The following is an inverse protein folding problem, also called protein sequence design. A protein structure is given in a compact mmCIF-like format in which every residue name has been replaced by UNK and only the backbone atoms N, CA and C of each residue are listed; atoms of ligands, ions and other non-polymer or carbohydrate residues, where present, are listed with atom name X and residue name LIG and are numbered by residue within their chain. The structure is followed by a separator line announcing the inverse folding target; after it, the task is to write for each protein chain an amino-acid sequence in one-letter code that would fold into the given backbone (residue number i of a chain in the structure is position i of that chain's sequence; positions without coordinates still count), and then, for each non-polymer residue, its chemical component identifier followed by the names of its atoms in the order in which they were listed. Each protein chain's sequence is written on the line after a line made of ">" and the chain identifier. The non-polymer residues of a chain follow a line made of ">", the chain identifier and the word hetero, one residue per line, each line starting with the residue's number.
data_IF_094677423444
#
_entry.id   IF_094677423444
#
_cell.length_a   1.000
_cell.length_b   1.000
_cell.length_c   1.000
_cell.angle_alpha   90.00
_cell.angle_beta   90.00
_cell.angle_gamma   90.00
#
_symmetry.space_group_name_H-M   'P 1'
#
loop_
_entity.id
_entity.type
_entity.pdbx_description
1 polymer ?
#
# COMPACT_ATOMS: atom_id res chain seq x y z
N UNK A 1 -35.00 2.03 -10.53
CA UNK A 1 -33.42 1.30 -11.34
C UNK A 1 -32.14 1.76 -10.45
N UNK A 2 -31.37 0.98 -9.96
CA UNK A 2 -30.13 0.99 -9.45
C UNK A 2 -29.30 1.72 -9.82
N UNK A 3 -29.01 2.43 -9.11
CA UNK A 3 -27.79 3.61 -9.74
C UNK A 3 -26.59 3.03 -10.02
N UNK A 4 -25.70 3.69 -11.20
CA UNK A 4 -24.51 3.07 -11.58
C UNK A 4 -23.62 3.31 -10.63
N UNK A 5 -23.72 4.25 -9.70
CA UNK A 5 -23.39 4.81 -7.99
C UNK A 5 -23.64 3.52 -6.82
N UNK A 6 -24.67 3.03 -6.94
CA UNK A 6 -24.79 1.77 -6.19
C UNK A 6 -24.02 0.95 -6.37
N UNK A 7 -24.00 0.50 -7.95
CA UNK A 7 -23.59 -0.40 -8.27
C UNK A 7 -21.77 -0.63 -8.40
N UNK A 8 -21.01 0.61 -8.05
CA UNK A 8 -19.59 1.02 -7.84
C UNK A 8 -19.08 0.65 -6.38
N UNK A 9 -19.90 1.20 -5.95
CA UNK A 9 -20.35 0.42 -4.28
C UNK A 9 -20.03 -0.77 -3.65
N UNK A 10 -21.15 -1.35 -4.85
CA UNK A 10 -20.97 -3.08 -4.61
C UNK A 10 -20.02 -3.28 -5.12
N UNK A 11 -19.25 -3.40 -5.94
CA UNK A 11 -17.91 -4.03 -6.70
C UNK A 11 -17.15 -3.94 -5.36
N UNK A 12 -16.92 -2.57 -4.98
CA UNK A 12 -16.19 -1.87 -3.85
C UNK A 12 -15.93 -2.55 -2.74
N UNK A 13 -17.38 -2.56 -1.98
CA UNK A 13 -17.73 -3.93 -0.57
C UNK A 13 -17.22 -5.32 -1.11
N UNK A 14 -17.48 -5.68 -2.44
CA UNK A 14 -17.17 -7.23 -2.88
C UNK A 14 -15.23 -6.89 -2.71
N UNK A 15 -15.00 -6.30 -3.07
CA UNK A 15 -13.16 -6.32 -3.35
C UNK A 15 -12.96 -6.34 -1.83
N UNK A 16 -13.17 -5.28 -0.78
CA UNK A 16 -13.02 -5.37 0.17
C UNK A 16 -13.24 -6.97 1.12
N UNK A 17 -14.32 -7.52 1.11
CA UNK A 17 -14.90 -8.68 1.32
C UNK A 17 -13.56 -9.90 0.96
N UNK A 18 -13.01 -9.68 -0.34
CA UNK A 18 -12.27 -10.81 -0.95
C UNK A 18 -10.89 -10.51 -0.44
N UNK A 19 -10.48 -9.03 0.07
CA UNK A 19 -9.48 -8.86 0.57
C UNK A 19 -9.09 -9.58 1.72
N UNK A 20 -9.96 -9.00 2.46
CA UNK A 20 -10.27 -9.88 4.31
C UNK A 20 -10.16 -11.04 4.12
N UNK A 21 -11.25 -12.00 3.53
CA UNK A 21 -10.94 -12.84 3.06
C UNK A 21 -9.34 -14.01 2.65
N UNK A 22 -8.93 -13.45 1.93
CA UNK A 22 -7.47 -13.84 1.16
C UNK A 22 -6.72 -13.46 2.45
N UNK A 23 -6.62 -12.15 3.33
CA UNK A 23 -5.82 -12.30 4.34
C UNK A 23 -6.03 -13.28 5.42
N UNK A 24 -6.94 -13.51 5.54
CA UNK A 24 -7.56 -15.17 6.77
C UNK A 24 -7.23 -15.90 6.22
N UNK A 25 -7.10 -16.30 4.96
CA UNK A 25 -6.92 -17.62 4.28
C UNK A 25 -4.89 -17.36 4.30
N UNK A 26 -4.45 -16.62 3.93
CA UNK A 26 -3.00 -16.77 4.23
C UNK A 26 -2.50 -16.69 5.82
N UNK A 27 -3.66 -16.03 6.35
CA UNK A 27 -3.05 -16.70 8.17
C UNK A 27 -3.16 -18.14 8.17
N UNK A 28 -4.18 -18.49 7.74
CA UNK A 28 -4.83 -19.98 7.94
C UNK A 28 -3.89 -21.05 7.66
N UNK A 29 -3.45 -20.40 6.13
CA UNK A 29 -2.34 -21.01 5.84
C UNK A 29 -0.39 -21.11 5.97
N UNK A 30 -0.42 -20.17 7.12
CA UNK A 30 1.17 -20.04 7.79
C UNK A 30 0.66 -20.80 9.09
N UNK A 31 -0.29 -20.58 9.75
CA UNK A 31 -0.89 -21.79 10.89
C UNK A 31 -0.35 -23.26 10.48
N UNK A 32 -1.19 -23.64 9.31
CA UNK A 32 -0.91 -25.09 8.59
C UNK A 32 0.71 -25.48 8.43
N UNK A 33 1.31 -24.20 8.45
CA UNK A 33 2.80 -24.41 7.61
C UNK A 33 4.04 -25.00 8.81
N UNK A 34 3.98 -23.61 9.51
CA UNK A 34 4.21 -23.84 11.30
C UNK A 34 3.54 -25.44 11.74
N UNK A 35 2.68 -26.19 11.79
CA UNK A 35 2.14 -27.10 12.72
C UNK A 35 2.90 -28.10 11.77
N UNK A 36 2.81 -28.44 10.35
CA UNK A 36 3.10 -29.34 9.83
C UNK A 36 4.96 -29.53 9.57
N UNK A 37 5.53 -28.89 9.90
CA UNK A 37 7.05 -28.84 10.19
C UNK A 37 6.86 -29.00 11.90
N UNK A 38 6.23 -28.92 12.94
CA UNK A 38 6.58 -29.34 13.79
C UNK A 38 6.34 -30.94 13.97
N UNK A 39 5.50 -31.33 13.37
CA UNK A 39 5.12 -32.82 13.16
C UNK A 39 5.78 -33.56 12.58
N UNK A 40 6.32 -32.81 11.27
CA UNK A 40 8.15 -33.49 10.85
C UNK A 40 8.87 -33.64 11.55
N UNK A 41 9.24 -33.00 12.55
CA UNK A 41 9.84 -33.51 13.56
C UNK A 41 9.80 -34.42 14.91
N UNK A 42 8.67 -34.81 14.77
CA UNK A 42 8.48 -35.65 15.72
C UNK A 42 7.76 -37.15 15.11
N UNK A 43 8.10 -36.96 13.70
CA UNK A 43 7.94 -38.45 12.99
C UNK A 43 6.36 -38.62 13.02
N UNK A 44 5.01 -37.95 12.84
CA UNK A 44 3.61 -38.08 13.07
C UNK A 44 3.46 -38.18 11.49
N UNK A 45 4.08 -39.02 10.33
CA UNK A 45 3.76 -39.32 9.10
C UNK A 45 2.33 -38.89 8.46
N UNK A 46 1.58 -39.50 9.43
CA UNK A 46 0.06 -39.43 9.22
C UNK A 46 -1.02 -38.11 9.00
N UNK A 47 -0.76 -37.22 10.06
CA UNK A 47 -0.58 -36.17 10.18
C UNK A 47 -0.26 -35.00 9.62
N UNK A 48 0.75 -34.77 9.13
CA UNK A 48 1.49 -34.02 7.90
C UNK A 48 0.89 -33.93 6.64
N UNK A 49 1.02 -35.51 6.11
CA UNK A 49 0.61 -35.29 4.88
C UNK A 49 -1.01 -34.72 4.91
N UNK A 50 -1.96 -34.64 5.79
CA UNK A 50 -3.07 -34.20 5.49
C UNK A 50 -3.03 -32.91 5.59
N UNK A 51 -2.22 -32.24 6.30
CA UNK A 51 -2.18 -30.59 6.75
C UNK A 51 -1.41 -29.74 5.57
N UNK A 52 -0.37 -30.84 4.52
CA UNK A 52 0.57 -30.42 3.40
C UNK A 52 -0.79 -30.71 2.35
N UNK A 53 -1.85 -31.46 2.61
CA UNK A 53 -2.66 -31.20 1.08
C UNK A 53 -3.50 -29.89 1.64
N UNK A 54 -3.82 -30.09 2.98
CA UNK A 54 -4.78 -28.66 3.20
C UNK A 54 -3.94 -27.36 2.69
N UNK A 55 -2.90 -27.05 3.08
CA UNK A 55 -1.74 -26.05 2.88
C UNK A 55 -1.98 -25.41 0.97
N UNK A 56 -1.71 -26.83 0.28
CA UNK A 56 -1.86 -26.51 -0.77
C UNK A 56 -3.64 -26.33 -1.61
N UNK A 57 -4.48 -26.97 -1.27
CA UNK A 57 -5.86 -26.09 -1.36
C UNK A 57 -6.18 -24.61 -1.09
N UNK A 58 -5.53 -24.29 -0.07
CA UNK A 58 -5.43 -22.96 0.60
C UNK A 58 -4.42 -22.33 -0.35
N UNK A 59 -4.02 -22.57 -0.82
CA UNK A 59 -3.29 -21.63 -1.74
C UNK A 59 -3.60 -21.62 -2.79
N UNK A 60 -4.09 -22.53 -3.60
CA UNK A 60 -4.80 -23.12 -4.59
C UNK A 60 -6.28 -21.76 -4.46
N UNK A 61 -7.15 -21.77 -3.53
CA UNK A 61 -7.91 -20.81 -3.09
C UNK A 61 -7.72 -19.16 -3.19
N UNK A 62 -6.34 -18.97 -2.53
CA UNK A 62 -6.05 -17.33 -2.28
C UNK A 62 -5.51 -16.83 -4.02
N UNK A 63 -5.00 -18.12 -4.74
CA UNK A 63 -4.95 -17.42 -6.16
C UNK A 63 -6.26 -17.41 -7.14
N UNK A 64 -7.36 -18.08 -6.86
CA UNK A 64 -8.39 -18.00 -7.40
C UNK A 64 -9.05 -16.78 -7.04
N UNK A 65 -9.05 -16.03 -5.61
CA UNK A 65 -9.45 -15.09 -5.33
C UNK A 65 -8.94 -13.64 -5.56
N UNK A 66 -7.54 -13.72 -5.84
CA UNK A 66 -6.57 -13.10 -7.00
C UNK A 66 -7.20 -12.65 -8.25
N UNK A 67 -7.45 -13.87 -9.35
CA UNK A 67 -8.04 -13.66 -10.14
C UNK A 67 -9.72 -13.07 -10.26
N UNK A 68 -9.97 -13.42 -9.41
CA UNK A 68 -11.61 -12.66 -9.02
C UNK A 68 -11.90 -11.09 -8.94
N UNK A 69 -10.68 -10.83 -7.80
CA UNK A 69 -10.24 -9.28 -7.77
C UNK A 69 -9.95 -8.74 -9.00
N UNK A 70 -9.12 -9.57 -10.25
CA UNK A 70 -8.39 -8.55 -11.07
C UNK A 70 -10.17 -8.29 -12.02
N UNK A 71 -10.88 -9.42 -12.26
CA UNK A 71 -12.12 -9.52 -12.84
C UNK A 71 -13.07 -8.47 -12.36
N UNK A 72 -13.05 -8.55 -10.75
CA UNK A 72 -13.46 -7.23 -10.41
C UNK A 72 -12.63 -5.53 -10.81
N UNK A 73 -11.99 -5.77 -10.62
CA UNK A 73 -11.26 -4.25 -11.09
C UNK A 73 -11.72 -3.85 -12.20
N UNK A 74 -11.56 -4.72 -13.21
CA UNK A 74 -11.73 -4.76 -14.56
C UNK A 74 -13.19 -4.10 -14.76
N UNK A 75 -14.20 -5.13 -14.66
CA UNK A 75 -15.29 -4.76 -14.51
C UNK A 75 -15.66 -3.20 -14.00
N UNK A 76 -15.13 -2.55 -12.77
CA UNK A 76 -15.07 -1.61 -12.21
C UNK A 76 -14.39 -0.68 -13.42
N UNK A 77 -13.95 -0.75 -13.90
CA UNK A 77 -13.05 0.37 -15.00
C UNK A 77 -14.17 0.46 -16.62
N UNK A 78 -14.96 -0.94 -16.69
CA UNK A 78 -15.79 -0.75 -17.68
C UNK A 78 -17.24 0.12 -16.97
N UNK A 79 -17.30 -0.28 -16.51
CA UNK A 79 -18.51 0.44 -15.45
C UNK A 79 -18.79 2.34 -15.43
N UNK A 80 -17.24 2.76 -14.99
CA UNK A 80 -16.61 3.43 -14.93
C UNK A 80 -16.54 4.45 -16.72
N UNK A 81 -16.21 3.70 -17.58
CA UNK A 81 -16.30 4.02 -18.70
C UNK A 81 -17.39 4.22 -19.47
N UNK A 82 -18.58 3.14 -19.00
CA UNK A 82 -20.14 3.21 -20.03
C UNK A 82 -20.87 4.55 -19.71
N UNK A 83 -20.40 5.15 -18.05
CA UNK A 83 -21.03 6.51 -18.18
C UNK A 83 -20.26 7.75 -18.99
N UNK A 84 -19.54 7.80 -19.99
CA UNK A 84 -18.72 8.23 -21.14
C UNK A 84 -19.43 8.51 -22.24
N UNK A 85 -20.71 7.34 -22.98
CA UNK A 85 -20.98 7.08 -24.08
C UNK A 85 -22.53 7.66 -24.48
N UNK A 86 -23.02 8.21 -23.63
CA UNK A 86 -24.19 8.62 -23.76
C UNK A 86 -24.92 10.15 -23.53
N UNK A 87 -24.35 10.99 -24.75
CA UNK A 87 -24.92 12.13 -24.99
C UNK A 87 -23.98 12.89 -26.40
N UNK A 88 -24.88 12.34 -27.25
CA UNK A 88 -25.19 13.79 -28.22
C UNK A 88 -25.75 14.87 -28.10
N UNK A 89 -24.97 15.85 -27.93
CA UNK A 89 -25.07 17.36 -27.16
C UNK A 89 -26.33 17.79 -27.97
N UNK A 90 -27.10 18.58 -26.78
CA UNK A 90 -28.12 19.53 -26.68
C UNK A 90 -26.84 21.15 -27.00
N UNK A 91 -26.98 21.92 -28.18
CA UNK A 91 -26.32 22.89 -27.74
C UNK A 91 -26.42 23.52 -26.57
N UNK A 92 -26.07 23.10 -25.72
CA UNK A 92 -25.94 23.68 -24.03
C UNK A 92 -24.68 24.57 -23.80
N UNK A 93 -25.03 26.05 -24.16
CA UNK A 93 -23.96 27.03 -23.82
C UNK A 93 -23.19 26.33 -22.32
N UNK A 94 -21.94 25.71 -22.62
CA UNK A 94 -21.22 25.35 -21.35
C UNK A 94 -20.88 26.55 -20.48
N UNK A 95 -22.14 26.33 -19.33
CA UNK A 95 -21.64 27.33 -17.99
C UNK A 95 -20.32 26.37 -17.51
N UNK A 96 -19.49 26.32 -17.27
CA UNK A 96 -18.46 25.81 -16.98
C UNK A 96 -18.83 25.68 -15.28
N UNK A 97 -18.81 24.22 -14.85
CA UNK A 97 -19.03 24.56 -13.06
C UNK A 97 -18.24 25.60 -12.76
N UNK A 98 -18.71 26.71 -12.02
CA UNK A 98 -17.90 26.97 -10.91
C UNK A 98 -17.51 26.02 -9.86
N UNK A 99 -16.84 25.32 -9.89
CA UNK A 99 -15.80 24.59 -8.80
C UNK A 99 -15.50 25.51 -8.94
N UNK A 100 -15.52 26.08 -6.98
CA UNK A 100 -15.23 27.84 -6.94
C UNK A 100 -13.38 27.15 -6.97
N UNK A 101 -12.57 28.03 -7.22
CA UNK A 101 -11.53 27.91 -7.73
C UNK A 101 -10.66 28.07 -6.67
N UNK A 102 -10.34 26.73 -5.91
CA UNK A 102 -9.59 26.11 -4.63
C UNK A 102 -8.42 26.66 -5.46
N UNK A 103 -7.46 27.91 -5.16
CA UNK A 103 -6.20 27.90 -6.13
C UNK A 103 -5.51 26.50 -5.48
N UNK A 104 -5.45 26.11 -6.86
CA UNK A 104 -3.57 25.02 -7.01
C UNK A 104 -2.51 25.50 -6.04
N UNK A 105 -2.58 24.63 -4.76
CA UNK A 105 -1.38 25.67 -4.13
C UNK A 105 0.23 24.90 -4.84
N UNK A 106 0.79 26.04 -5.46
CA UNK A 106 1.71 26.10 -6.76
C UNK A 106 3.04 26.32 -5.90
N UNK A 107 3.04 26.67 -4.50
CA UNK A 107 4.29 26.71 -3.74
C UNK A 107 4.23 25.79 -3.10
N UNK A 108 4.66 24.64 -3.60
CA UNK A 108 5.27 23.20 -2.91
C UNK A 108 6.50 23.03 -2.96
N UNK A 109 6.89 22.91 -1.53
CA UNK A 109 8.35 22.41 -0.90
C UNK A 109 8.29 21.04 -0.77
N UNK A 110 9.24 20.16 -1.13
CA UNK A 110 9.74 18.98 -1.62
C UNK A 110 9.59 18.36 0.43
N UNK A 111 9.13 16.90 0.25
CA UNK A 111 8.86 16.08 0.86
C UNK A 111 10.26 16.18 2.08
N UNK A 112 10.38 16.82 3.12
CA UNK A 112 11.43 15.96 4.47
C UNK A 112 12.16 14.56 4.03
N UNK A 113 13.59 14.81 4.48
CA UNK A 113 14.26 13.51 3.64
C UNK A 113 14.39 12.22 4.23
N UNK A 114 13.72 12.62 5.20
CA UNK A 114 13.49 11.40 6.23
C UNK A 114 12.79 10.26 5.52
N UNK A 115 11.98 10.80 4.59
CA UNK A 115 10.85 9.98 4.12
C UNK A 115 11.51 8.56 3.24
N UNK A 116 13.15 9.03 2.66
CA UNK A 116 13.75 8.50 1.91
C UNK A 116 14.42 7.36 2.44
N UNK A 117 13.89 6.25 1.64
CA UNK A 117 14.62 4.70 2.15
C UNK A 117 16.03 5.04 2.86
N UNK A 118 16.83 5.51 2.07
CA UNK A 118 18.56 5.89 2.37
C UNK A 118 18.75 6.78 3.41
N UNK A 119 18.00 7.76 3.83
CA UNK A 119 17.79 8.61 4.93
C UNK A 119 17.02 8.33 6.28
N UNK A 120 16.58 7.44 6.48
CA UNK A 120 15.73 6.64 7.65
C UNK A 120 16.81 6.56 8.39
N UNK A 121 16.61 6.94 9.73
CA UNK A 121 17.64 6.67 11.10
C UNK A 121 16.69 5.52 11.98
N UNK A 122 17.60 5.03 12.41
CA UNK A 122 17.14 4.52 13.82
C UNK A 122 16.08 5.15 15.22
N UNK A 123 16.59 6.45 15.09
CA UNK A 123 16.10 7.59 16.30
C UNK A 123 14.92 8.30 15.57
N UNK A 124 14.50 7.69 14.24
CA UNK A 124 13.42 8.64 13.49
C UNK A 124 11.99 8.11 14.74
N UNK A 125 11.09 8.92 14.66
CA UNK A 125 9.67 9.00 15.33
C UNK A 125 8.51 7.97 14.48
N UNK A 126 8.30 6.57 14.71
CA UNK A 126 7.34 6.28 14.38
C UNK A 126 5.73 6.78 14.67
N UNK A 127 5.26 7.25 13.33
CA UNK A 127 3.92 7.83 13.69
C UNK A 127 3.06 7.12 13.20
N UNK A 128 1.43 7.11 13.31
CA UNK A 128 0.10 6.52 13.10
C UNK A 128 0.61 6.03 11.58
N UNK A 129 0.42 6.51 10.79
CA UNK A 129 0.65 6.63 9.10
C UNK A 129 2.11 7.04 9.02
N UNK A 130 2.81 6.31 8.37
CA UNK A 130 4.59 6.60 7.32
C UNK A 130 4.42 6.36 6.47
N UNK A 131 4.96 6.92 5.13
CA UNK A 131 5.06 6.59 3.97
C UNK A 131 6.88 6.49 3.40
N UNK A 132 7.17 5.47 3.00
CA UNK A 132 8.59 5.74 2.69
C UNK A 132 8.92 5.74 1.15
N UNK A 133 9.74 6.36 0.70
CA UNK A 133 9.96 6.81 -0.54
C UNK A 133 10.72 6.03 -1.12
N UNK A 134 11.25 4.09 -1.81
CA UNK A 134 11.94 3.86 -2.39
C UNK A 134 12.96 4.56 -2.95
N UNK A 135 13.86 3.74 -3.58
CA UNK A 135 14.61 4.06 -4.32
C UNK A 135 14.51 3.81 -5.73
N UNK A 136 14.98 5.01 -6.58
CA UNK A 136 14.45 5.42 -8.27
C UNK A 136 12.84 6.31 -8.07
N UNK A 137 12.73 6.78 -6.94
CA UNK A 137 11.47 8.01 -7.09
C UNK A 137 12.25 9.17 -7.50
N UNK A 138 11.70 9.49 -8.49
CA UNK A 138 12.01 11.57 -8.81
C UNK A 138 11.47 12.22 -8.25
N UNK A 139 11.69 12.19 -6.68
CA UNK A 139 10.51 13.42 -6.31
C UNK A 139 10.66 14.99 -6.84
N UNK A 140 12.26 14.87 -7.01
CA UNK A 140 12.26 16.51 -7.72
C UNK A 140 11.25 17.00 -8.94
N UNK A 141 11.45 15.90 -9.61
CA UNK A 141 10.90 15.73 -11.03
C UNK A 141 8.99 16.57 -10.85
N UNK A 142 8.40 15.20 -9.75
CA UNK A 142 7.29 14.72 -9.35
C UNK A 142 6.97 16.75 -8.98
N UNK A 143 7.56 17.12 -7.68
CA UNK A 143 7.30 18.69 -7.36
C UNK A 143 7.72 19.90 -8.31
N UNK A 144 8.33 19.52 -9.37
CA UNK A 144 8.26 20.58 -10.70
C UNK A 144 7.06 20.44 -10.79
N UNK A 145 6.25 19.13 -11.56
CA UNK A 145 5.22 19.20 -12.32
C UNK A 145 3.90 19.70 -11.38
N UNK A 146 4.01 19.76 -9.79
CA UNK A 146 3.21 20.17 -9.36
C UNK A 146 3.20 21.53 -8.95
N UNK A 147 4.65 22.71 -9.40
CA UNK A 147 4.40 23.91 -9.35
C UNK A 147 4.10 24.32 -10.76
N UNK A 148 4.32 23.56 -11.94
CA UNK A 148 3.90 23.93 -13.18
C UNK A 148 2.64 23.83 -13.55
N UNK A 149 1.83 23.12 -12.21
CA UNK A 149 -0.11 22.64 -12.33
C UNK A 149 -0.28 21.57 -13.02
N UNK A 150 0.84 20.61 -13.15
CA UNK A 150 0.30 19.68 -14.08
C UNK A 150 0.12 18.02 -13.27
N UNK A 151 -0.14 18.52 -11.82
CA UNK A 151 -0.87 18.15 -10.59
C UNK A 151 -2.69 17.79 -10.90
N UNK A 152 -3.34 16.81 -10.31
CA UNK A 152 -4.55 16.75 -9.97
C UNK A 152 -4.67 17.06 -9.12
N UNK A 153 -5.27 17.90 -8.33
CA UNK A 153 -5.74 18.35 -7.11
C UNK A 153 -6.81 18.20 -6.24
N UNK A 154 -6.80 17.45 -5.17
CA UNK A 154 -8.02 17.09 -4.01
C UNK A 154 -7.69 18.02 -3.10
N UNK A 155 -8.81 19.43 -3.33
CA UNK A 155 -9.35 20.13 -1.81
C UNK A 155 -9.49 19.90 -1.15
N UNK A 156 -10.31 18.57 -0.71
CA UNK A 156 -11.14 18.00 0.31
C UNK A 156 -9.33 17.23 1.29
N UNK A 157 -8.83 16.68 0.48
CA UNK A 157 -7.92 15.58 1.14
C UNK A 157 -6.61 16.59 1.34
N UNK A 158 -6.74 17.66 0.53
CA UNK A 158 -5.42 18.70 0.45
C UNK A 158 -4.39 18.13 -0.10
N UNK A 159 -4.57 17.10 -1.27
CA UNK A 159 -3.53 15.96 -2.29
C UNK A 159 -3.27 16.34 -3.23
N UNK A 160 -2.10 16.24 -3.99
CA UNK A 160 -1.47 16.34 -5.84
C UNK A 160 -1.28 14.77 -5.63
N UNK A 161 -1.68 14.80 -7.11
CA UNK A 161 -1.63 13.53 -7.63
C UNK A 161 -0.81 13.61 -9.49
N UNK A 162 0.67 12.88 -9.06
CA UNK A 162 1.17 12.99 -10.56
C UNK A 162 1.47 11.93 -10.31
N UNK A 163 2.04 11.33 -11.76
CA UNK A 163 2.59 10.15 -12.22
C UNK A 163 2.15 9.10 -11.58
N UNK A 164 1.08 8.85 -11.17
CA UNK A 164 0.39 7.91 -10.64
C UNK A 164 0.29 7.90 -8.55
N UNK A 165 1.51 9.00 -8.30
CA UNK A 165 1.44 8.92 -7.00
C UNK A 165 1.20 10.31 -6.40
N UNK A 166 1.16 9.94 -5.26
CA UNK A 166 0.14 10.88 -3.73
C UNK A 166 0.73 11.66 -2.86
N UNK A 167 0.81 12.72 -2.86
CA UNK A 167 1.44 13.85 -2.09
C UNK A 167 0.37 14.92 -1.12
N UNK A 168 0.64 14.55 0.22
CA UNK A 168 -0.34 15.36 0.60
C UNK A 168 0.02 16.69 1.23
N UNK A 169 -0.08 17.91 1.28
CA UNK A 169 0.61 19.15 1.34
C UNK A 169 -0.32 19.53 3.06
N UNK A 170 1.19 20.38 4.02
CA UNK A 170 0.77 21.29 4.85
C UNK A 170 0.56 22.71 4.91
N UNK A 171 0.34 22.99 5.67
CA UNK A 171 -0.12 24.04 5.63
C UNK A 171 1.71 24.95 5.46
N UNK A 172 1.78 25.83 4.90
CA UNK A 172 3.11 26.52 4.36
C UNK A 172 3.85 25.81 2.95
N UNK A 173 3.06 25.11 2.79
CA UNK A 173 3.50 24.03 0.85
C UNK A 173 3.82 22.75 1.59
N UNK A 174 4.90 22.59 2.68
CA UNK A 174 5.62 21.61 2.56
C UNK A 174 4.86 19.79 2.28
N UNK A 175 5.26 19.24 1.39
CA UNK A 175 4.18 17.61 0.61
C UNK A 175 4.79 16.95 2.05
N UNK A 176 4.44 15.65 1.85
CA UNK A 176 4.58 14.41 2.26
C UNK A 176 4.15 13.34 1.57
N UNK A 177 4.87 12.56 1.49
CA UNK A 177 4.59 11.20 0.30
C UNK A 177 3.05 10.41 0.86
N UNK A 178 2.18 10.24 0.34
CA UNK A 178 0.67 9.16 0.80
C UNK A 178 1.05 7.95 0.04
N UNK A 179 1.09 8.13 -1.03
CA UNK A 179 0.98 6.28 -1.94
C UNK A 179 1.31 6.58 -3.06
N UNK A 180 1.43 5.34 -3.91
CA UNK A 180 1.28 5.06 -5.25
C UNK A 180 3.32 4.34 -5.64
N UNK A 181 3.48 4.23 -7.24
CA UNK A 181 4.64 4.03 -7.54
C UNK A 181 5.30 4.19 -6.78
N UNK A 182 6.52 3.43 -5.89
CA UNK A 182 7.61 3.70 -5.33
C UNK A 182 7.20 4.81 -4.04
N UNK A 183 6.19 4.91 -3.90
CA UNK A 183 5.50 4.95 -2.21
C UNK A 183 4.98 4.13 -1.35
N UNK A 184 5.60 3.63 -0.66
CA UNK A 184 5.35 2.39 0.26
C UNK A 184 4.46 2.89 1.47
N UNK A 185 3.43 2.74 1.79
CA UNK A 185 2.49 3.18 3.16
C UNK A 185 2.97 2.15 3.98
N UNK A 186 3.25 2.63 5.76
CA UNK A 186 3.54 2.07 6.30
C UNK A 186 2.63 1.91 7.97
N UNK A 187 2.22 0.95 8.24
CA UNK A 187 1.85 1.56 10.22
C UNK A 187 3.17 1.92 10.83
N UNK A 188 2.51 2.08 11.55
CA UNK A 188 3.09 1.55 13.37
C UNK A 188 3.94 1.10 13.09
N UNK A 189 3.39 -0.42 13.34
CA UNK A 189 4.88 -1.45 13.72
C UNK A 189 5.58 -1.88 12.98
N UNK A 190 5.01 -1.79 11.58
CA UNK A 190 5.32 -1.86 10.43
C UNK A 190 7.10 -1.47 10.42
N UNK A 191 6.66 0.30 10.43
CA UNK A 191 7.77 0.89 10.29
C UNK A 191 8.30 1.03 11.71
N UNK A 192 8.31 0.52 12.69
CA UNK A 192 9.41 0.00 14.32
C UNK A 192 9.82 -0.91 13.23
N UNK A 193 9.71 -2.02 12.75
CA UNK A 193 10.53 -3.21 12.37
C UNK A 193 11.78 -2.02 11.72
N UNK A 194 11.00 -1.71 10.54
CA UNK A 194 11.77 -1.01 9.62
C UNK A 194 13.09 -0.65 10.28
N UNK A 195 13.16 0.29 11.18
CA UNK A 195 13.63 1.53 12.22
C UNK A 195 14.53 -0.02 12.56
N UNK A 196 14.31 -1.29 13.66
CA UNK A 196 15.50 -2.20 13.77
C UNK A 196 16.23 -2.51 13.01
N UNK A 197 15.73 -2.75 11.71
CA UNK A 197 16.64 -3.84 10.73
C UNK A 197 17.74 -2.65 10.24
N UNK A 198 17.24 -1.38 10.22
CA UNK A 198 17.99 0.00 9.83
C UNK A 198 19.27 0.26 10.94
N UNK A 199 18.94 -0.27 12.41
CA UNK A 199 19.85 -0.09 13.31
C UNK A 199 20.88 -1.19 13.34
N UNK A 200 20.22 -2.37 13.28
CA UNK A 200 21.66 -3.42 13.42
C UNK A 200 22.54 -3.72 11.82
N UNK A 201 22.32 -2.44 11.36
CA UNK A 201 22.93 -2.32 9.42
C UNK A 201 22.00 -4.02 8.72
N UNK A 202 21.39 -4.70 8.68
CA UNK A 202 21.03 -5.50 8.03
C UNK A 202 21.62 -6.84 8.46
N UNK A 203 21.86 -6.80 9.82
CA UNK A 203 21.88 -8.12 10.54
C UNK A 203 20.36 -8.78 11.30
N UNK A 204 20.24 -9.37 9.97
CA UNK A 204 18.24 -9.45 10.23
C UNK A 204 18.10 -10.61 11.58
N UNK A 205 19.35 -11.49 11.97
CA UNK A 205 19.14 -12.24 13.53
C UNK A 205 19.36 -11.45 14.81
N UNK A 206 19.61 -10.93 14.86
CA UNK A 206 19.89 -9.91 15.58
C UNK A 206 18.91 -9.07 15.91
N UNK A 207 18.47 -8.09 14.83
CA UNK A 207 17.38 -7.43 14.37
C UNK A 207 16.04 -8.05 15.15
N UNK A 208 16.16 -9.37 14.42
CA UNK A 208 14.66 -9.83 14.65
C UNK A 208 14.76 -10.52 16.14
N UNK A 209 15.84 -10.74 16.99
CA UNK A 209 15.98 -10.74 18.22
C UNK A 209 15.51 -9.63 19.06
N UNK A 210 15.59 -8.41 18.23
CA UNK A 210 15.37 -7.19 19.26
C UNK A 210 13.68 -7.10 18.95
N UNK A 211 13.60 -6.99 17.97
CA UNK A 211 11.94 -7.27 17.54
C UNK A 211 11.17 -7.95 18.42
N UNK A 212 11.63 -8.91 18.90
CA UNK A 212 10.58 -10.02 20.04
C UNK A 212 10.51 -9.59 21.12
N UNK A 213 11.42 -7.97 21.48
CA UNK A 213 10.91 -7.50 23.03
C UNK A 213 10.44 -6.10 22.39
N UNK A 214 9.62 -5.92 21.53
CA UNK A 214 9.09 -4.94 20.77
C UNK A 214 7.60 -4.98 21.41
N UNK A 215 6.54 -4.62 21.93
CA UNK A 215 5.00 -4.95 22.18
C UNK A 215 4.99 -4.47 20.92
N UNK A 216 3.98 -4.91 20.12
CA UNK A 216 2.78 -4.86 18.74
C UNK A 216 3.57 -4.65 17.82
N UNK A 217 4.74 -5.47 17.39
CA UNK A 217 5.33 -5.80 15.96
C UNK A 217 4.90 -7.30 16.15
N UNK A 218 4.42 -7.84 14.93
CA UNK A 218 3.75 -8.63 14.45
C UNK A 218 4.94 -9.22 13.89
N UNK A 219 4.93 -10.71 13.18
CA UNK A 219 5.21 -11.58 11.95
C UNK A 219 4.56 -10.97 10.51
N UNK A 220 3.89 -10.46 10.82
CA UNK A 220 3.63 -10.06 9.24
C UNK A 220 4.16 -8.40 8.90
N UNK A 221 4.04 -7.00 10.70
CA UNK A 221 4.82 -6.20 9.98
C UNK A 221 6.55 -6.79 10.13
N UNK A 222 6.85 -7.17 10.69
CA UNK A 222 8.19 -7.56 9.95
C UNK A 222 8.56 -8.20 8.49
N UNK A 223 7.81 -8.75 8.61
CA UNK A 223 7.78 -8.87 6.65
C UNK A 223 7.28 -7.87 5.49
N UNK A 224 6.75 -7.31 6.11
CA UNK A 224 6.41 -6.09 5.40
C UNK A 224 7.48 -4.95 5.67
N UNK A 225 8.48 -4.80 6.62
CA UNK A 225 9.86 -3.81 7.21
C UNK A 225 10.39 -4.90 5.76
N UNK A 226 10.83 -5.79 6.31
CA UNK A 226 11.69 -6.41 5.45
C UNK A 226 11.49 -6.41 3.81
N UNK A 227 10.50 -6.42 3.42
CA UNK A 227 10.35 -6.59 1.68
C UNK A 227 10.56 -4.44 1.68
N UNK A 228 10.58 -3.90 1.97
CA UNK A 228 11.01 -2.57 2.15
C UNK A 228 12.54 -2.33 2.44
N UNK A 229 12.95 -2.91 3.51
CA UNK A 229 14.47 -3.62 4.06
C UNK A 229 15.21 -3.89 3.05
N UNK A 230 15.05 -4.74 1.99
CA UNK A 230 15.80 -5.38 0.75
C UNK A 230 16.54 -4.23 -0.50
N UNK A 231 15.51 -2.90 -0.30
CA UNK A 231 15.78 -1.84 -1.19
C UNK A 231 16.90 -0.94 -0.43
N UNK A 232 17.24 -1.26 0.92
CA UNK A 232 18.26 -0.04 1.57
C UNK A 232 19.73 -0.75 1.47
N UNK A 233 20.40 0.49 1.05
CA UNK A 233 21.80 0.84 0.93
C UNK A 233 22.58 -0.43 1.40
N UNK A 234 22.25 -0.51 3.37
CA UNK A 234 22.89 -0.90 3.88
C UNK A 234 22.01 -3.10 4.24
N UNK A 235 21.08 -3.28 2.97
CA UNK A 235 20.94 -4.59 3.16
C UNK A 235 21.95 -5.45 2.24
N UNK A 236 22.77 -5.98 2.50
CA UNK A 236 24.13 -6.61 2.19
C UNK A 236 23.65 -8.42 1.31
N UNK A 237 23.48 -8.03 0.27
CA UNK A 237 22.77 -9.71 -0.38
C UNK A 237 24.08 -11.12 -0.16
#
# INVERSE_FOLDING_TARGET
>A
MTSIEDYVATIDNALKAVEATRFSLAAARRTGDSTSETLHGITAFGAVKTIDTANSRLADAVNGLALVAAAAAEARSIAISAQGLTAVPPTVTVVPPIRAATAVPRDVRRPHRRHTLAKIQPKDAPKRHNTVILPGVDVDSDMARIRDGESEWDAQSRTHTVNGRRYGTKDGGRTFPVDGPGLQPMSRPEYKALLIMIRHRGDLAEAERRADFEPGITGSDWDAALRVFRRHPDFRR
#
